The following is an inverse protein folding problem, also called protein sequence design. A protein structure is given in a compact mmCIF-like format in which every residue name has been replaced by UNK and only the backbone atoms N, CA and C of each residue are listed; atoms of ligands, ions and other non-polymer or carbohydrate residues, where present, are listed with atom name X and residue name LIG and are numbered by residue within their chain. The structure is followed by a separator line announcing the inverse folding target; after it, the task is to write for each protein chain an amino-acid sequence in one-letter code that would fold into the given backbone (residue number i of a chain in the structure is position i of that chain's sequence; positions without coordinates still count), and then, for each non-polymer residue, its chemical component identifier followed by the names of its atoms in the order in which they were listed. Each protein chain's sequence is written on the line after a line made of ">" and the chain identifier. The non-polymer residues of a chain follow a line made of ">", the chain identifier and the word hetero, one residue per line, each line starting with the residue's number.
data_IF_424835745590
#
_entry.id   IF_424835745590
#
_cell.length_a   1.000
_cell.length_b   1.000
_cell.length_c   1.000
_cell.angle_alpha   90.00
_cell.angle_beta   90.00
_cell.angle_gamma   90.00
#
_symmetry.space_group_name_H-M   'P 1'
#
loop_
_entity.id
_entity.type
_entity.pdbx_description
1 polymer ?
#
# COMPACT_ATOMS: atom_id res chain seq x y z
N UNK A 1 17.03 -8.99 -1.65
CA UNK A 1 17.01 -9.90 -0.24
C UNK A 1 17.39 -9.29 1.11
N UNK A 2 16.46 -9.01 1.82
CA UNK A 2 16.17 -8.85 3.15
C UNK A 2 16.85 -9.20 4.17
N UNK A 3 18.21 -9.24 4.42
CA UNK A 3 19.17 -9.98 5.44
C UNK A 3 18.65 -9.04 6.68
N UNK A 4 18.64 -9.95 8.21
CA UNK A 4 18.36 -9.84 9.54
C UNK A 4 19.93 -8.35 9.76
N UNK A 5 20.03 -7.41 10.43
CA UNK A 5 21.03 -6.58 11.25
C UNK A 5 20.48 -5.76 11.66
N UNK A 6 20.64 -5.20 12.66
CA UNK A 6 21.00 -4.03 14.05
C UNK A 6 21.18 -2.93 12.80
N UNK A 7 20.68 -2.00 13.99
CA UNK A 7 20.85 -0.34 14.38
C UNK A 7 21.54 0.04 13.21
N UNK A 8 20.96 1.32 12.92
CA UNK A 8 21.45 2.42 12.65
C UNK A 8 20.66 3.94 11.89
N UNK A 9 19.79 4.18 12.26
CA UNK A 9 19.81 6.03 12.52
C UNK A 9 20.10 6.55 11.36
N UNK A 10 18.87 7.09 10.49
CA UNK A 10 18.66 8.30 9.99
C UNK A 10 18.18 9.39 10.60
N UNK A 11 19.49 9.77 11.21
CA UNK A 11 19.08 11.53 12.01
C UNK A 11 19.41 12.30 10.43
N UNK A 12 17.87 12.44 10.43
CA UNK A 12 17.16 13.93 9.61
C UNK A 12 17.03 15.24 9.87
N UNK A 13 17.90 16.27 9.84
CA UNK A 13 17.52 17.01 10.44
C UNK A 13 16.69 18.04 10.10
N UNK A 14 15.45 18.24 10.70
CA UNK A 14 14.18 19.07 10.58
C UNK A 14 14.25 20.66 10.88
N UNK A 15 14.66 21.04 10.22
CA UNK A 15 14.92 22.62 10.61
C UNK A 15 13.33 23.01 10.69
N UNK A 16 13.49 23.73 11.59
CA UNK A 16 12.65 24.36 11.53
C UNK A 16 11.38 25.54 11.03
N UNK A 17 9.91 25.15 11.41
CA UNK A 17 9.22 26.38 11.19
C UNK A 17 8.32 26.09 12.54
N UNK A 18 7.98 27.71 13.18
CA UNK A 18 7.60 27.65 14.31
C UNK A 18 6.18 28.83 14.12
N UNK A 19 5.32 28.35 15.28
CA UNK A 19 4.31 28.98 15.77
C UNK A 19 3.24 28.39 14.31
N UNK A 20 1.67 28.42 15.16
CA UNK A 20 0.80 28.93 16.30
C UNK A 20 -0.13 28.15 16.71
N UNK A 21 -0.65 28.45 18.17
CA UNK A 21 -1.42 27.15 18.79
C UNK A 21 -2.81 27.77 18.43
N UNK A 22 -3.66 26.39 19.07
CA UNK A 22 -4.81 26.35 19.31
C UNK A 22 -5.26 25.26 20.00
N UNK A 23 -5.73 25.42 21.06
CA UNK A 23 -6.07 24.39 22.29
C UNK A 23 -7.34 23.58 22.54
N UNK A 24 -8.01 22.62 22.76
CA UNK A 24 -8.36 21.68 23.21
C UNK A 24 -9.06 21.14 21.85
N UNK A 25 -9.27 19.21 21.88
CA UNK A 25 -10.03 18.81 23.13
C UNK A 25 -9.74 17.04 23.02
N UNK A 26 -9.80 16.13 24.07
CA UNK A 26 -9.22 14.90 23.84
C UNK A 26 -10.89 14.29 23.67
N UNK A 27 -10.49 12.91 23.32
CA UNK A 27 -12.12 12.05 22.91
C UNK A 27 -12.20 12.58 21.82
N UNK A 28 -12.53 11.75 20.61
CA UNK A 28 -13.25 10.44 20.24
C UNK A 28 -12.20 9.56 19.29
N UNK A 29 -11.96 8.40 19.08
CA UNK A 29 -13.03 7.17 18.78
C UNK A 29 -12.82 6.92 17.32
N UNK A 30 -12.24 6.01 17.12
CA UNK A 30 -11.84 5.32 15.61
C UNK A 30 -13.06 6.08 15.05
N UNK A 31 -12.62 6.48 13.62
CA UNK A 31 -13.08 6.48 12.23
C UNK A 31 -12.04 5.79 11.54
N UNK A 32 -11.25 5.04 11.45
CA UNK A 32 -11.35 4.02 10.17
C UNK A 32 -12.28 4.37 9.05
N UNK A 33 -11.92 5.05 8.02
CA UNK A 33 -12.78 5.07 7.17
C UNK A 33 -12.92 3.31 6.32
N UNK A 34 -13.92 2.81 6.96
CA UNK A 34 -13.75 1.18 6.51
C UNK A 34 -14.73 1.65 5.17
N UNK A 35 -13.73 1.84 4.24
CA UNK A 35 -14.86 2.16 2.77
C UNK A 35 -15.31 0.91 2.71
N UNK A 36 -16.86 1.06 2.24
CA UNK A 36 -17.58 -0.26 2.30
C UNK A 36 -17.83 -1.44 1.07
N UNK A 37 -16.51 -1.07 0.58
CA UNK A 37 -16.09 -1.99 -0.72
C UNK A 37 -14.82 -2.68 -0.57
N UNK A 38 -14.13 -2.84 0.68
CA UNK A 38 -12.68 -4.09 0.64
C UNK A 38 -11.50 -2.62 -0.11
N UNK A 39 -12.06 -1.45 0.11
CA UNK A 39 -10.88 -0.72 -0.85
C UNK A 39 -9.90 0.54 0.50
N UNK A 40 -8.80 0.40 0.32
CA UNK A 40 -8.25 1.13 1.13
C UNK A 40 -7.28 2.43 0.89
N UNK A 41 -7.23 3.71 1.50
CA UNK A 41 -6.70 4.20 0.92
C UNK A 41 -4.46 4.43 1.32
N UNK A 42 -3.59 4.02 0.25
CA UNK A 42 -2.59 3.87 0.55
C UNK A 42 -2.01 5.11 -0.12
N UNK A 43 -0.85 5.51 0.40
CA UNK A 43 0.38 6.44 0.09
C UNK A 43 1.88 5.36 -0.36
N UNK A 44 1.26 5.72 -1.83
CA UNK A 44 2.43 4.83 -2.83
C UNK A 44 3.39 6.19 -2.88
N UNK A 45 4.79 6.09 -2.15
CA UNK A 45 5.52 7.12 -2.88
C UNK A 45 5.36 8.29 -2.84
N UNK A 46 4.95 8.83 -2.24
CA UNK A 46 4.07 10.56 -1.87
C UNK A 46 2.76 10.94 -2.89
N UNK A 47 2.10 9.62 -3.17
CA UNK A 47 0.54 9.78 -4.05
C UNK A 47 0.35 8.92 -3.13
N UNK A 48 -1.12 9.91 -2.27
CA UNK A 48 -2.12 9.09 -1.98
C UNK A 48 -3.10 8.07 -2.95
N UNK A 49 -3.54 7.08 -2.42
CA UNK A 49 -5.02 6.71 -3.81
C UNK A 49 -6.16 5.63 -3.03
N UNK A 50 -7.11 5.15 -3.79
CA UNK A 50 -8.27 4.27 -3.25
C UNK A 50 -7.27 3.17 -4.25
N UNK A 51 -6.96 1.77 -2.98
CA UNK A 51 -6.58 0.48 -3.63
C UNK A 51 -7.65 -0.66 -3.39
N UNK A 52 -7.98 -1.24 -4.37
CA UNK A 52 -8.74 -2.38 -4.10
C UNK A 52 -8.11 -3.57 -3.42
N UNK A 53 -7.61 -3.51 -1.96
CA UNK A 53 -7.41 -4.57 -1.27
C UNK A 53 -7.76 -5.97 -1.09
N UNK A 54 -9.22 -5.80 -1.08
CA UNK A 54 -9.95 -7.02 -0.90
C UNK A 54 -9.58 -8.01 -2.65
N UNK A 55 -9.74 -7.33 -3.69
CA UNK A 55 -9.30 -8.29 -4.77
C UNK A 55 -7.70 -8.43 -4.96
N UNK A 56 -6.78 -8.59 -3.91
CA UNK A 56 -6.22 -9.59 -4.05
C UNK A 56 -5.99 -10.46 -2.54
N UNK A 57 -7.79 -10.73 -2.37
CA UNK A 57 -8.35 -11.92 -1.88
C UNK A 57 -8.53 -13.31 -2.52
N UNK A 58 -8.43 -13.10 -4.04
CA UNK A 58 -8.70 -14.08 -5.04
C UNK A 58 -7.51 -14.94 -4.71
N UNK A 59 -8.08 -16.13 -5.08
CA UNK A 59 -7.49 -17.62 -4.84
C UNK A 59 -5.63 -17.71 -5.25
N UNK A 60 -6.05 -17.31 -6.28
CA UNK A 60 -4.10 -17.02 -6.98
C UNK A 60 -3.28 -15.76 -6.55
N UNK A 61 -3.94 -14.69 -6.06
CA UNK A 61 -3.46 -13.47 -5.64
C UNK A 61 -3.19 -13.53 -4.06
N UNK A 62 -3.93 -13.83 -3.14
CA UNK A 62 -3.88 -13.91 -1.85
C UNK A 62 -2.59 -14.27 -0.73
N UNK A 63 -1.75 -15.18 -1.79
CA UNK A 63 -0.40 -15.75 -1.07
C UNK A 63 0.55 -15.04 -1.60
N UNK A 64 0.71 -13.89 -2.22
CA UNK A 64 1.30 -12.70 -2.73
C UNK A 64 2.33 -12.12 -1.65
N UNK A 65 3.00 -11.38 -1.78
CA UNK A 65 3.63 -10.65 -0.85
C UNK A 65 3.06 -9.45 -0.85
N UNK A 66 2.22 -8.77 -1.87
CA UNK A 66 1.53 -7.58 -1.43
C UNK A 66 -0.17 -8.01 -0.94
N UNK A 67 -0.40 -9.57 -0.87
CA UNK A 67 -1.35 -9.70 -0.29
C UNK A 67 -1.19 -9.60 1.10
N UNK A 68 0.15 -10.46 1.27
CA UNK A 68 0.75 -11.04 2.73
C UNK A 68 0.73 -9.21 3.70
N UNK A 69 1.23 -8.38 2.79
CA UNK A 69 1.53 -7.31 3.44
C UNK A 69 0.30 -6.28 3.71
N UNK A 70 -0.51 -6.56 3.27
CA UNK A 70 -1.70 -5.31 3.09
C UNK A 70 -2.63 -5.92 4.30
N UNK A 71 -3.02 -7.58 3.84
CA UNK A 71 -4.09 -8.22 4.78
C UNK A 71 -3.31 -8.55 6.60
N UNK A 72 -2.34 -9.21 6.04
CA UNK A 72 -1.72 -9.65 7.31
C UNK A 72 -0.70 -8.20 8.34
N UNK A 73 -0.24 -7.82 7.60
CA UNK A 73 0.53 -6.62 8.50
C UNK A 73 0.17 -5.65 8.32
N UNK A 74 -0.72 -4.79 7.68
CA UNK A 74 -1.32 -3.28 7.39
C UNK A 74 -0.81 -2.54 8.19
N UNK A 75 -1.41 -3.29 9.80
CA UNK A 75 -1.23 -2.01 10.76
C UNK A 75 0.01 -1.46 11.10
N UNK A 76 0.84 -2.39 10.98
CA UNK A 76 2.36 -2.77 11.03
C UNK A 76 3.16 -1.28 10.17
N UNK A 77 2.36 -1.33 8.69
CA UNK A 77 3.29 -0.03 7.93
C UNK A 77 3.24 1.25 8.18
N UNK A 78 4.16 1.58 7.97
CA UNK A 78 4.73 2.83 8.63
C UNK A 78 3.52 3.79 7.91
N UNK A 79 3.03 5.03 8.75
CA UNK A 79 1.91 6.02 8.41
C UNK A 79 2.77 6.90 8.10
N UNK A 80 2.17 7.94 7.32
CA UNK A 80 2.48 9.37 7.61
C UNK A 80 1.96 10.03 8.91
N UNK A 81 1.71 11.31 9.17
CA UNK A 81 1.56 11.67 10.07
C UNK A 81 -0.47 11.76 10.23
N UNK A 82 -0.65 11.76 9.22
CA UNK A 82 -2.19 11.92 9.07
C UNK A 82 -2.77 10.28 9.04
N UNK A 83 -2.04 9.24 9.22
CA UNK A 83 -2.31 7.82 9.70
C UNK A 83 -2.42 7.24 8.29
N UNK A 84 -2.11 7.30 7.52
CA UNK A 84 -2.49 6.76 6.17
C UNK A 84 -1.09 6.09 5.83
N UNK A 85 -1.28 4.71 5.51
CA UNK A 85 -0.62 3.63 5.27
C UNK A 85 0.92 3.80 4.48
N UNK A 86 2.03 3.57 4.41
CA UNK A 86 3.09 4.20 3.29
C UNK A 86 3.74 2.67 2.50
N UNK A 87 3.62 2.93 1.35
CA UNK A 87 4.55 2.11 0.68
C UNK A 87 5.58 2.50 -0.34
N UNK A 88 6.73 2.37 -0.31
CA UNK A 88 8.10 3.29 -0.95
C UNK A 88 7.64 1.94 -2.34
N UNK A 89 7.38 2.61 -3.74
CA UNK A 89 7.37 2.24 -4.48
C UNK A 89 6.37 2.93 -5.95
N UNK A 90 6.79 2.34 -6.53
CA UNK A 90 6.50 3.78 -7.56
C UNK A 90 5.37 3.67 -8.00
N UNK A 91 4.16 5.06 -8.30
CA UNK A 91 2.85 4.92 -7.79
C UNK A 91 2.39 4.57 -9.43
N UNK A 92 3.20 4.63 -10.25
CA UNK A 92 2.16 4.36 -11.81
C UNK A 92 2.27 2.74 -12.32
N UNK A 93 3.18 2.04 -11.34
CA UNK A 93 3.14 0.54 -10.93
C UNK A 93 1.68 0.24 -10.23
N UNK A 94 1.35 0.96 -9.18
CA UNK A 94 0.08 0.68 -8.29
C UNK A 94 -1.56 1.22 -9.40
N UNK A 95 -1.19 2.12 -10.06
CA UNK A 95 -1.77 2.65 -10.87
C UNK A 95 -2.57 1.69 -11.79
N UNK A 96 -1.22 1.25 -12.74
CA UNK A 96 -1.88 0.04 -13.32
C UNK A 96 -2.10 -1.22 -12.73
N UNK A 97 -1.78 -1.78 -11.91
CA UNK A 97 -2.35 -2.55 -10.54
C UNK A 97 -3.61 -2.56 -10.19
N UNK A 98 -4.18 -1.33 -9.98
CA UNK A 98 -5.40 -0.96 -8.93
C UNK A 98 -6.44 -1.13 -10.50
N UNK A 99 -6.17 -0.63 -11.80
CA UNK A 99 -7.17 -0.57 -13.22
C UNK A 99 -7.25 -2.35 -13.25
N UNK A 100 -6.05 -3.37 -13.28
CA UNK A 100 -6.36 -4.67 -13.49
C UNK A 100 -7.18 -5.26 -12.22
N UNK A 101 -6.87 -5.09 -10.94
CA UNK A 101 -8.04 -5.34 -9.92
C UNK A 101 -9.37 -5.19 -10.11
N UNK A 102 -9.35 -3.96 -10.37
CA UNK A 102 -10.65 -3.50 -10.65
C UNK A 102 -11.76 -4.48 -11.97
N UNK A 103 -10.64 -4.97 -12.92
CA UNK A 103 -10.99 -5.93 -13.97
C UNK A 103 -11.54 -7.09 -13.60
N UNK A 104 -10.55 -7.37 -12.83
CA UNK A 104 -10.68 -8.59 -12.56
C UNK A 104 -11.58 -9.01 -11.41
N UNK A 105 -11.94 -8.00 -10.35
CA UNK A 105 -13.54 -7.76 -9.79
C UNK A 105 -14.32 -7.81 -10.51
N UNK A 106 -14.58 -7.13 -11.90
CA UNK A 106 -15.66 -7.45 -12.77
C UNK A 106 -15.36 -7.76 -14.03
N UNK A 107 -14.74 -9.41 -13.43
CA UNK A 107 -14.51 -10.72 -14.47
C UNK A 107 -14.67 -10.62 -15.89
N UNK A 108 -13.69 -9.51 -16.02
CA UNK A 108 -13.06 -8.90 -17.17
C UNK A 108 -12.02 -9.45 -17.77
N UNK A 109 -11.10 -9.76 -16.90
CA UNK A 109 -9.90 -9.79 -16.98
C UNK A 109 -9.42 -11.62 -15.75
N UNK A 110 -8.82 -12.49 -16.41
CA UNK A 110 -8.21 -13.75 -16.04
C UNK A 110 -6.90 -12.82 -14.91
N UNK A 111 -6.53 -13.66 -13.95
CA UNK A 111 -5.17 -13.43 -13.20
C UNK A 111 -4.10 -13.84 -13.56
N UNK A 112 -4.01 -14.66 -15.04
CA UNK A 112 -2.31 -14.54 -15.75
C UNK A 112 -2.43 -13.06 -16.44
N UNK A 113 -3.50 -12.48 -16.77
CA UNK A 113 -3.07 -11.15 -17.87
C UNK A 113 -2.56 -10.44 -16.42
N UNK A 114 -2.90 -10.09 -15.23
CA UNK A 114 -2.03 -9.46 -14.71
C UNK A 114 -0.65 -10.14 -14.06
N UNK A 115 -0.46 -11.48 -13.83
CA UNK A 115 0.97 -12.44 -13.55
C UNK A 115 1.84 -11.96 -14.87
N UNK A 116 1.58 -11.73 -16.05
CA UNK A 116 1.98 -11.79 -17.33
C UNK A 116 2.49 -10.83 -17.72
N UNK A 117 1.18 -9.92 -17.58
CA UNK A 117 0.96 -8.73 -18.13
C UNK A 117 1.20 -7.38 -17.83
N UNK A 118 2.33 -7.46 -17.12
CA UNK A 118 3.46 -6.56 -16.73
C UNK A 118 4.26 -6.14 -17.43
N UNK A 119 3.76 -4.38 -17.79
CA UNK A 119 5.01 -3.59 -18.78
C UNK A 119 6.25 -4.09 -18.65
N UNK A 120 6.97 -3.84 -19.36
CA UNK A 120 8.89 -4.39 -18.06
C UNK A 120 9.38 -2.94 -17.68
N UNK A 121 8.90 -2.06 -18.07
CA UNK A 121 9.10 -0.75 -16.93
C UNK A 121 8.58 -0.97 -15.52
N UNK A 122 7.73 -2.00 -14.49
CA UNK A 122 7.19 -2.25 -13.62
C UNK A 122 8.04 -3.56 -13.21
N UNK A 123 8.54 -4.72 -14.11
CA UNK A 123 9.23 -5.76 -13.54
C UNK A 123 9.71 -5.81 -12.21
N UNK A 124 10.50 -5.06 -11.71
CA UNK A 124 11.35 -4.51 -10.84
C UNK A 124 9.75 -4.31 -9.39
N UNK A 125 8.70 -4.31 -9.49
CA UNK A 125 8.28 -3.86 -8.61
C UNK A 125 7.14 -5.03 -8.52
N UNK A 126 6.65 -5.64 -10.11
CA UNK A 126 6.04 -6.87 -10.11
C UNK A 126 6.45 -8.17 -9.56
N UNK A 127 7.65 -8.43 -9.89
CA UNK A 127 8.28 -9.65 -9.42
C UNK A 127 8.52 -9.52 -7.41
N UNK A 128 8.23 -8.21 -7.39
CA UNK A 128 8.62 -8.73 -5.72
C UNK A 128 7.14 -8.82 -5.04
N UNK A 129 6.00 -7.56 -5.38
CA UNK A 129 4.95 -7.68 -4.96
C UNK A 129 3.65 -9.23 -5.29
N UNK A 130 4.34 -9.49 -6.35
CA UNK A 130 3.77 -10.92 -6.80
C UNK A 130 4.09 -12.39 -6.81
N UNK A 131 5.30 -12.08 -5.87
CA UNK A 131 6.43 -13.15 -5.23
C UNK A 131 5.78 -13.83 -4.44
N UNK A 132 5.52 -15.42 -4.93
CA UNK A 132 4.72 -16.31 -3.21
C UNK A 132 5.34 -16.24 -2.46
N UNK A 133 4.63 -16.04 -1.22
CA UNK A 133 4.97 -16.45 0.15
C UNK A 133 4.48 -17.95 1.06
#
# INVERSE_FOLDING_TARGET
>A
VWRNGSHRICHLHAMGCSHSSAAGTRDEGEMLIVGSNGAMLLDIGGTVMTFPRDSLLHDELKGTCLAVLLHRFGDWLLTHGNGTPFVDADPDYFKWLNVKLRYLRDNRIDVSEICEGCPSAFAFYHDRFLAKT
#
